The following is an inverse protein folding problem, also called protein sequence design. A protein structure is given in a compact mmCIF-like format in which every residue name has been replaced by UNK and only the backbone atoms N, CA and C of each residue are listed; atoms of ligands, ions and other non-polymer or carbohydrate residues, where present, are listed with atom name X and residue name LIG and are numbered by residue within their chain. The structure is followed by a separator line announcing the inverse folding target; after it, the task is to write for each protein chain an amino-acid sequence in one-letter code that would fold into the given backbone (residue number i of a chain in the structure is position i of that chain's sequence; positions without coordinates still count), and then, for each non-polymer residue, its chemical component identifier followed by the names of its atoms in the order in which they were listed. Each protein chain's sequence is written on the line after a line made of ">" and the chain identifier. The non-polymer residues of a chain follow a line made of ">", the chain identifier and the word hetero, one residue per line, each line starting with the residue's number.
data_IF_550158147593
#
_entry.id   IF_550158147593
#
_cell.length_a   1.000
_cell.length_b   1.000
_cell.length_c   1.000
_cell.angle_alpha   90.00
_cell.angle_beta   90.00
_cell.angle_gamma   90.00
#
_symmetry.space_group_name_H-M   'P 1'
#
loop_
_entity.id
_entity.type
_entity.pdbx_description
1 polymer ?
#
# COMPACT_ATOMS: atom_id res chain seq x y z
N UNK A 1 -4.49 10.49 8.22
CA UNK A 1 -4.92 11.99 9.49
C UNK A 1 -4.02 11.23 10.55
N UNK A 2 -2.63 10.58 10.80
CA UNK A 2 -1.45 10.80 11.56
C UNK A 2 -0.40 11.51 10.95
N UNK A 3 -0.50 12.22 9.50
CA UNK A 3 0.34 12.90 8.75
C UNK A 3 -0.44 13.94 9.41
N UNK A 4 -1.54 14.55 9.61
CA UNK A 4 -2.25 15.91 10.00
C UNK A 4 -1.65 16.28 11.32
N UNK A 5 -1.76 15.15 12.52
CA UNK A 5 -1.23 15.01 13.99
C UNK A 5 -0.04 15.29 13.92
N UNK A 6 0.67 14.54 13.13
CA UNK A 6 2.07 14.75 14.03
C UNK A 6 2.91 15.83 13.05
N UNK A 7 2.22 16.22 11.61
CA UNK A 7 2.89 17.39 10.75
C UNK A 7 2.11 18.32 10.34
N UNK A 8 1.38 18.70 10.90
CA UNK A 8 0.55 19.53 10.51
C UNK A 8 0.46 20.06 9.22
N UNK A 9 0.14 18.85 8.04
CA UNK A 9 0.35 18.95 6.47
C UNK A 9 -1.06 19.38 6.37
N UNK A 10 -1.12 20.13 5.28
CA UNK A 10 -2.31 20.17 4.60
C UNK A 10 -3.02 19.67 4.09
N UNK A 11 -4.08 18.80 4.52
CA UNK A 11 -4.76 17.71 3.66
C UNK A 11 -5.73 18.66 2.18
N UNK A 12 -4.82 18.35 1.22
CA UNK A 12 -6.06 19.18 -0.13
C UNK A 12 -7.32 18.02 0.08
N UNK A 13 -8.52 19.11 -0.29
CA UNK A 13 -9.78 18.53 -0.45
C UNK A 13 -9.92 17.52 -1.40
N UNK A 14 -9.10 17.68 -2.79
CA UNK A 14 -9.25 16.30 -3.68
C UNK A 14 -8.52 15.11 -3.12
N UNK A 15 -7.54 15.20 -2.05
CA UNK A 15 -7.22 13.54 -1.31
C UNK A 15 -8.25 13.22 -0.39
N UNK A 16 -9.11 14.01 0.06
CA UNK A 16 -9.91 13.96 0.97
C UNK A 16 -11.06 13.08 0.73
N UNK A 17 -11.34 13.82 -0.96
CA UNK A 17 -12.71 12.91 -1.80
C UNK A 17 -12.16 12.04 -2.74
N UNK A 18 -10.69 11.75 -2.61
CA UNK A 18 -10.37 10.67 -3.36
C UNK A 18 -10.02 9.13 -2.17
N UNK A 19 -10.05 9.54 -0.74
CA UNK A 19 -9.70 8.69 0.23
C UNK A 19 -11.15 8.23 0.60
N UNK A 20 -12.61 8.85 0.56
CA UNK A 20 -13.88 8.38 0.32
C UNK A 20 -13.84 7.96 -0.93
N UNK A 21 -13.77 8.10 -1.85
CA UNK A 21 -14.06 7.27 -3.05
C UNK A 21 -13.04 5.94 -2.67
N UNK A 22 -12.31 5.49 -2.68
CA UNK A 22 -11.39 4.70 -2.18
C UNK A 22 -11.70 3.68 -1.20
N UNK A 23 -12.31 4.17 -0.46
CA UNK A 23 -12.98 3.10 0.84
C UNK A 23 -14.59 2.90 0.28
N UNK A 24 -15.12 3.76 -0.33
CA UNK A 24 -16.56 3.13 -0.83
C UNK A 24 -16.10 2.17 -2.21
N UNK A 25 -15.07 2.40 -2.49
CA UNK A 25 -14.71 1.38 -4.14
C UNK A 25 -14.09 0.17 -3.44
N UNK A 26 -13.47 0.12 -2.48
CA UNK A 26 -13.08 -1.84 -1.89
C UNK A 26 -14.02 -1.66 -1.22
N UNK A 27 -15.08 -1.04 -0.71
CA UNK A 27 -16.84 -1.57 -0.01
C UNK A 27 -17.11 -2.68 -0.79
N UNK A 28 -17.55 -1.77 -1.96
CA UNK A 28 -17.93 -2.77 -3.61
C UNK A 28 -17.49 -3.97 -3.94
N UNK A 29 -15.73 -3.68 -3.98
CA UNK A 29 -15.28 -4.88 -4.56
C UNK A 29 -15.64 -5.92 -3.95
N UNK A 30 -15.32 -5.59 -2.09
CA UNK A 30 -14.83 -6.94 -1.28
C UNK A 30 -17.13 -7.52 -1.40
N UNK A 31 -17.64 -6.93 -2.12
CA UNK A 31 -18.87 -7.25 -2.61
C UNK A 31 -19.25 -7.32 -1.03
N UNK A 32 -19.71 -6.50 0.25
CA UNK A 32 -19.09 -6.18 1.58
C UNK A 32 -20.93 -6.45 1.60
N UNK A 33 -22.12 -5.66 0.83
CA UNK A 33 -23.46 -5.19 0.64
C UNK A 33 -23.83 -6.55 0.95
N UNK A 34 -23.65 -7.40 0.19
CA UNK A 34 -24.19 -8.74 -0.14
C UNK A 34 -24.08 -9.92 0.86
N UNK A 35 -22.67 -9.30 2.03
CA UNK A 35 -22.85 -10.45 2.92
C UNK A 35 -22.84 -10.02 4.01
N UNK A 36 -23.36 -9.13 4.31
CA UNK A 36 -23.87 -8.18 5.80
C UNK A 36 -25.42 -9.18 5.75
N UNK A 37 -26.23 -9.34 4.57
CA UNK A 37 -27.39 -10.13 4.41
C UNK A 37 -27.21 -11.56 4.67
N UNK A 38 -26.09 -12.18 4.64
CA UNK A 38 -25.88 -13.52 5.32
C UNK A 38 -26.02 -13.94 6.70
N UNK A 39 -26.60 -14.79 7.49
CA UNK A 39 -26.44 -15.41 8.55
C UNK A 39 -25.46 -14.77 9.70
N UNK A 40 -25.84 -15.22 10.89
CA UNK A 40 -24.32 -14.35 11.93
C UNK A 40 -22.88 -14.94 11.60
N UNK A 41 -22.56 -13.93 11.64
CA UNK A 41 -21.02 -14.25 11.30
C UNK A 41 -20.72 -15.30 12.94
N UNK A 42 -20.20 -16.08 12.71
CA UNK A 42 -19.87 -16.44 14.25
C UNK A 42 -18.38 -16.43 14.35
N UNK A 43 -18.45 -15.38 15.38
CA UNK A 43 -16.92 -14.53 15.75
C UNK A 43 -16.20 -15.80 16.37
N UNK A 44 -15.38 -16.32 15.74
CA UNK A 44 -14.58 -16.92 16.28
C UNK A 44 -13.10 -16.56 16.68
N UNK A 45 -11.97 -17.21 17.62
CA UNK A 45 -11.34 -16.31 18.28
C UNK A 45 -10.07 -15.87 17.28
N UNK A 46 -9.84 -16.76 16.66
CA UNK A 46 -9.10 -16.55 15.35
C UNK A 46 -9.24 -15.32 14.30
N UNK A 47 -10.54 -15.18 14.25
CA UNK A 47 -10.97 -14.09 13.71
C UNK A 47 -10.68 -12.63 13.87
N UNK A 48 -10.18 -12.68 15.43
CA UNK A 48 -10.67 -11.28 16.32
C UNK A 48 -9.04 -11.15 16.29
N UNK A 49 -8.23 -12.47 16.60
CA UNK A 49 -6.72 -11.94 16.89
C UNK A 49 -6.44 -11.92 15.24
N UNK A 50 -7.02 -12.56 14.06
CA UNK A 50 -6.61 -11.64 12.68
C UNK A 50 -6.92 -10.00 12.46
N UNK A 51 -8.04 -10.19 12.87
CA UNK A 51 -8.53 -8.10 12.90
C UNK A 51 -7.55 -7.12 14.20
N UNK A 52 -7.06 -7.85 15.02
CA UNK A 52 -6.00 -6.83 16.14
C UNK A 52 -4.85 -6.97 14.95
N UNK A 53 -4.37 -7.81 14.40
CA UNK A 53 -3.33 -8.03 13.92
C UNK A 53 -3.11 -6.78 12.60
N UNK A 54 -4.26 -7.10 12.20
CA UNK A 54 -4.33 -5.79 10.76
C UNK A 54 -4.55 -4.71 11.19
N UNK A 55 -5.21 -4.33 12.34
CA UNK A 55 -5.60 -2.98 13.08
C UNK A 55 -3.86 -2.58 13.32
N UNK A 56 -3.11 -3.19 14.02
CA UNK A 56 -1.63 -3.25 14.72
C UNK A 56 -0.64 -3.09 13.54
N UNK A 57 -0.93 -3.86 12.39
CA UNK A 57 0.03 -3.42 10.89
C UNK A 57 -0.47 -2.31 10.07
N UNK A 58 -1.72 -2.51 9.97
CA UNK A 58 -1.69 -0.62 9.70
C UNK A 58 -1.63 0.59 10.41
N UNK A 59 -1.19 0.53 11.96
CA UNK A 59 -0.54 1.56 12.16
C UNK A 59 1.04 1.72 12.56
N UNK A 60 1.77 0.07 12.34
CA UNK A 60 3.34 0.18 12.24
C UNK A 60 3.28 0.79 10.53
N UNK A 61 2.70 0.30 9.60
CA UNK A 61 3.14 1.11 8.54
C UNK A 61 2.92 2.13 8.26
N UNK A 62 1.80 2.95 8.70
CA UNK A 62 1.65 4.63 8.94
C UNK A 62 2.52 5.58 9.53
N UNK A 63 3.17 4.57 10.73
CA UNK A 63 4.62 4.85 11.23
C UNK A 63 5.68 4.81 10.49
N UNK A 64 6.29 4.05 10.26
CA UNK A 64 7.21 3.60 8.97
C UNK A 64 7.18 4.83 7.83
N UNK A 65 6.35 5.04 6.73
CA UNK A 65 5.71 5.91 6.48
C UNK A 65 6.39 7.42 6.38
N UNK A 66 5.90 7.48 8.14
CA UNK A 66 5.74 9.05 8.51
C UNK A 66 7.57 9.17 8.89
N UNK A 67 8.05 8.26 9.52
CA UNK A 67 9.21 7.70 9.78
C UNK A 67 10.50 7.82 8.74
N UNK A 68 10.15 7.10 7.73
CA UNK A 68 10.84 7.31 6.14
C UNK A 68 11.12 8.95 5.80
N UNK A 69 9.54 9.70 6.07
CA UNK A 69 9.71 10.87 5.73
C UNK A 69 10.75 11.76 6.57
N UNK A 70 10.33 12.07 7.38
CA UNK A 70 10.87 12.50 9.17
C UNK A 70 12.82 12.59 8.52
N UNK A 71 13.28 11.13 8.22
CA UNK A 71 14.82 10.83 7.92
C UNK A 71 14.99 11.55 6.00
N UNK A 72 14.07 11.82 4.87
CA UNK A 72 14.29 12.47 3.97
C UNK A 72 15.91 12.29 3.54
N UNK A 73 16.53 12.86 4.31
CA UNK A 73 17.79 13.35 4.62
C UNK A 73 19.15 12.56 4.27
N UNK A 74 18.35 10.95 4.51
CA UNK A 74 19.35 9.78 4.79
C UNK A 74 19.41 9.43 2.96
N UNK A 75 20.50 8.94 3.02
CA UNK A 75 20.50 8.16 1.20
C UNK A 75 19.78 6.76 1.64
N UNK A 76 18.96 6.95 0.67
CA UNK A 76 17.85 5.36 0.19
C UNK A 76 18.15 4.35 0.43
N UNK A 77 19.74 4.06 0.04
CA UNK A 77 20.52 2.86 0.39
C UNK A 77 20.51 2.15 1.52
N UNK A 78 20.68 3.53 2.51
CA UNK A 78 20.99 2.86 3.94
C UNK A 78 19.64 2.62 4.68
N UNK A 79 18.51 3.43 4.49
CA UNK A 79 17.20 3.39 4.50
C UNK A 79 16.56 1.78 4.47
N UNK A 80 16.68 1.75 3.44
CA UNK A 80 16.08 0.42 2.59
C UNK A 80 17.06 -0.91 3.43
N UNK A 81 18.10 -0.97 4.03
CA UNK A 81 19.02 -1.50 4.01
C UNK A 81 18.66 -2.04 5.52
N UNK A 82 18.13 -0.58 6.49
CA UNK A 82 18.15 -0.90 7.84
C UNK A 82 16.64 -1.44 7.34
N UNK A 83 15.67 -1.36 7.09
CA UNK A 83 14.46 -1.97 7.22
C UNK A 83 14.50 -3.29 6.36
N UNK A 84 15.75 -3.81 5.40
CA UNK A 84 15.72 -5.03 5.56
C UNK A 84 16.16 -5.82 6.80
N UNK A 85 17.08 -5.56 7.29
CA UNK A 85 17.48 -6.81 8.57
C UNK A 85 16.24 -6.49 9.47
N UNK A 86 15.83 -5.57 9.86
CA UNK A 86 14.50 -5.35 11.06
C UNK A 86 13.46 -6.45 10.45
N UNK A 87 13.14 -6.41 9.05
CA UNK A 87 11.89 -7.65 8.46
C UNK A 87 12.38 -8.86 8.48
N UNK A 88 14.22 -9.13 8.52
CA UNK A 88 14.30 -10.16 8.52
C UNK A 88 14.33 -10.79 9.73
N UNK A 89 14.47 -10.02 11.00
CA UNK A 89 14.40 -10.85 12.40
C UNK A 89 13.04 -10.86 12.76
N UNK A 90 12.31 -9.55 11.56
CA UNK A 90 10.41 -9.47 12.31
C UNK A 90 9.96 -11.12 11.96
N UNK A 91 10.41 -11.45 10.71
CA UNK A 91 9.81 -12.45 9.79
C UNK A 91 10.97 -14.05 10.70
N UNK A 92 12.28 -13.75 10.83
CA UNK A 92 13.33 -14.96 11.60
C UNK A 92 12.72 -15.33 13.39
N UNK A 93 11.93 -14.62 14.04
CA UNK A 93 11.79 -14.97 15.30
C UNK A 93 10.20 -15.33 15.07
N UNK A 94 9.73 -15.29 14.67
CA UNK A 94 8.25 -15.67 14.69
C UNK A 94 8.46 -17.28 13.81
N UNK A 95 9.20 -17.31 12.72
CA UNK A 95 9.30 -18.29 12.21
C UNK A 95 10.11 -19.86 12.92
N UNK A 96 11.17 -19.05 13.70
CA UNK A 96 11.48 -20.05 14.96
C UNK A 96 11.17 -20.78 15.52
N UNK A 97 9.86 -20.07 16.17
CA UNK A 97 8.78 -20.23 17.14
C UNK A 97 7.86 -21.47 17.03
N UNK A 98 7.65 -21.29 15.63
CA UNK A 98 6.04 -21.87 14.91
C UNK A 98 6.58 -23.37 14.39
N UNK A 99 8.22 -23.12 14.50
CA UNK A 99 9.37 -24.85 13.82
C UNK A 99 9.05 -25.36 12.56
N UNK A 100 8.04 -24.85 11.80
CA UNK A 100 7.69 -25.19 10.53
C UNK A 100 8.61 -24.97 9.06
N UNK A 101 10.15 -24.69 9.46
CA UNK A 101 10.64 -24.29 8.42
C UNK A 101 11.31 -25.09 7.58
N UNK A 102 10.41 -25.41 6.22
CA UNK A 102 11.23 -26.12 5.08
C UNK A 102 11.60 -25.91 4.11
N UNK A 103 13.06 -25.85 3.74
CA UNK A 103 13.38 -24.89 2.90
C UNK A 103 13.51 -25.64 1.67
N UNK A 104 13.00 -24.70 0.68
CA UNK A 104 12.47 -25.42 -0.95
C UNK A 104 14.20 -25.25 -1.82
N UNK A 105 15.19 -26.24 -1.64
CA UNK A 105 16.39 -25.04 -1.83
C UNK A 105 16.41 -26.27 -3.43
N UNK A 106 15.40 -27.44 -4.04
CA UNK A 106 15.67 -27.98 -5.18
C UNK A 106 14.09 -27.31 -5.91
N UNK A 107 14.47 -26.74 -7.50
CA UNK A 107 13.81 -26.77 -8.81
C UNK A 107 13.53 -25.05 -9.01
N UNK A 108 12.80 -24.92 -10.03
CA UNK A 108 12.01 -23.75 -10.54
C UNK A 108 11.58 -22.81 -9.24
N UNK A 109 10.96 -23.23 -8.62
CA UNK A 109 10.71 -22.73 -7.18
C UNK A 109 11.53 -21.69 -6.17
N UNK A 110 12.90 -21.91 -6.27
CA UNK A 110 13.64 -20.60 -5.98
C UNK A 110 13.87 -19.59 -6.94
N UNK A 111 14.08 -20.12 -7.95
CA UNK A 111 14.08 -18.61 -9.18
C UNK A 111 13.48 -17.80 -8.86
N UNK A 112 11.95 -18.45 -8.83
CA UNK A 112 10.62 -17.82 -8.88
C UNK A 112 10.06 -16.95 -7.36
N UNK A 113 11.10 -17.31 -6.23
CA UNK A 113 11.64 -16.83 -4.77
C UNK A 113 12.79 -15.39 -5.20
N UNK A 114 13.40 -15.98 -5.86
CA UNK A 114 14.65 -15.00 -5.97
C UNK A 114 14.10 -13.92 -7.29
N UNK A 115 13.41 -13.82 -7.96
CA UNK A 115 12.56 -13.15 -8.86
C UNK A 115 11.59 -12.11 -8.07
N UNK A 116 10.74 -12.76 -7.20
CA UNK A 116 9.95 -12.09 -6.46
C UNK A 116 10.57 -11.12 -5.38
N UNK A 117 12.00 -11.37 -4.58
CA UNK A 117 12.51 -10.80 -3.95
C UNK A 117 13.16 -9.70 -4.72
N UNK A 118 13.56 -9.67 -5.57
CA UNK A 118 14.26 -8.41 -6.79
C UNK A 118 13.07 -7.82 -7.11
N UNK A 119 12.19 -7.97 -7.35
CA UNK A 119 10.70 -7.18 -7.98
C UNK A 119 10.38 -6.59 -6.59
N UNK A 120 10.16 -6.85 -5.71
CA UNK A 120 9.49 -6.48 -4.04
C UNK A 120 10.71 -5.29 -3.48
N UNK A 121 12.12 -5.85 -3.67
CA UNK A 121 13.16 -5.25 -3.37
C UNK A 121 13.03 -3.60 -4.39
N UNK A 122 12.98 -4.23 -5.56
CA UNK A 122 13.14 -2.89 -6.17
C UNK A 122 11.86 -1.88 -5.88
N UNK A 123 10.64 -2.65 -5.70
CA UNK A 123 9.27 -1.81 -5.09
C UNK A 123 9.52 -0.97 -3.98
N UNK A 124 10.06 -1.21 -3.37
CA UNK A 124 10.49 -0.91 -1.88
C UNK A 124 11.29 0.32 -1.53
N UNK A 125 12.45 0.22 -2.77
CA UNK A 125 13.34 1.25 -3.06
C UNK A 125 12.47 2.12 -3.82
N UNK A 126 11.50 2.18 -4.71
CA UNK A 126 10.87 3.43 -5.66
C UNK A 126 9.94 3.84 -4.56
N UNK A 127 9.36 3.37 -3.46
CA UNK A 127 8.12 3.81 -2.42
C UNK A 127 8.92 4.53 -1.53
N UNK A 128 10.00 4.06 -1.07
CA UNK A 128 10.78 5.27 0.17
C UNK A 128 11.56 6.05 -1.26
N UNK A 129 11.81 6.48 -2.11
CA UNK A 129 12.06 7.36 -3.33
C UNK A 129 10.96 8.16 -2.63
N UNK A 130 9.53 8.01 -3.25
CA UNK A 130 8.55 8.42 -3.37
C UNK A 130 8.37 9.24 -2.04
N UNK A 131 8.12 8.41 -1.24
CA UNK A 131 7.98 9.20 0.39
C UNK A 131 9.32 10.53 0.91
N UNK A 132 10.23 10.09 0.45
CA UNK A 132 11.30 11.59 0.28
C UNK A 132 11.10 12.81 -0.50
N UNK A 133 10.28 12.28 -1.59
CA UNK A 133 10.28 13.68 -2.06
C UNK A 133 8.72 13.99 -2.16
N UNK A 134 7.92 13.44 -2.06
CA UNK A 134 6.81 14.01 -1.54
C UNK A 134 5.90 13.99 -0.39
N UNK A 135 4.78 14.46 -0.38
CA UNK A 135 3.98 14.19 1.19
C UNK A 135 3.54 12.80 1.43
N UNK A 136 3.74 12.15 2.62
CA UNK A 136 2.84 11.12 2.58
C UNK A 136 1.61 10.98 2.65
N UNK A 137 0.65 11.98 2.90
CA UNK A 137 -0.67 11.45 2.44
C UNK A 137 -0.52 11.07 0.95
N UNK A 138 -0.42 12.59 0.27
CA UNK A 138 -0.92 11.60 -0.84
C UNK A 138 0.06 10.48 -2.29
N UNK A 139 1.45 10.23 -1.22
CA UNK A 139 1.55 9.20 -1.79
C UNK A 139 1.06 8.04 -1.48
N UNK A 140 0.66 7.84 -0.16
CA UNK A 140 -0.22 6.67 0.27
C UNK A 140 -0.94 6.51 -0.16
N UNK A 141 -2.08 7.57 -0.70
CA UNK A 141 -3.25 7.22 -0.76
C UNK A 141 -3.02 6.94 -2.53
N UNK A 142 -2.08 7.80 -3.68
CA UNK A 142 -1.94 6.80 -5.06
C UNK A 142 -1.34 5.11 -4.36
N UNK A 143 -0.76 4.90 -3.76
CA UNK A 143 0.00 3.96 -4.08
C UNK A 143 -1.03 2.76 -3.33
N UNK A 144 -2.28 2.57 -2.24
CA UNK A 144 -3.21 2.30 -1.70
C UNK A 144 -3.94 2.16 -3.56
N UNK A 145 -4.64 3.29 -4.14
CA UNK A 145 -5.49 3.03 -5.17
C UNK A 145 -4.65 2.25 -6.34
N UNK A 146 -3.30 2.73 -6.37
CA UNK A 146 -2.88 1.38 -7.53
C UNK A 146 -2.57 0.10 -7.40
N UNK A 147 -2.45 0.04 -6.09
CA UNK A 147 -2.59 -1.57 -5.94
C UNK A 147 -4.01 -2.24 -5.88
N UNK A 148 -5.20 -1.82 -5.68
CA UNK A 148 -6.15 -2.25 -5.69
C UNK A 148 -6.51 -2.04 -7.26
N UNK A 149 -6.52 -0.79 -8.10
CA UNK A 149 -6.37 -1.21 -9.50
C UNK A 149 -5.88 -2.18 -10.02
N UNK A 150 -4.27 -2.61 -9.69
CA UNK A 150 -3.75 -3.48 -10.40
C UNK A 150 -3.61 -4.67 -9.74
N UNK A 151 -4.41 -5.11 -8.56
CA UNK A 151 -4.85 -6.27 -8.16
C UNK A 151 -6.15 -6.66 -9.02
N UNK A 152 -7.12 -5.64 -9.18
CA UNK A 152 -8.06 -6.39 -10.18
C UNK A 152 -8.13 -6.41 -11.54
N UNK A 153 -7.18 -5.49 -12.59
CA UNK A 153 -6.31 -6.02 -13.72
C UNK A 153 -5.69 -7.40 -13.70
N UNK A 154 -5.02 -8.08 -12.70
CA UNK A 154 -4.01 -8.94 -12.51
C UNK A 154 -5.48 -10.42 -12.46
N UNK A 155 -6.37 -10.16 -11.69
CA UNK A 155 -7.24 -10.86 -11.18
C UNK A 155 -8.47 -11.15 -12.61
N UNK A 156 -8.68 -9.86 -13.59
CA UNK A 156 -9.60 -9.95 -15.06
C UNK A 156 -8.83 -10.94 -15.63
N UNK A 157 -7.09 -10.69 -15.89
CA UNK A 157 -6.21 -11.00 -16.62
C UNK A 157 -6.16 -12.41 -16.57
N UNK A 158 -5.95 -12.94 -15.47
CA UNK A 158 -5.32 -14.05 -14.79
C UNK A 158 -6.12 -15.23 -14.49
N UNK A 159 -6.76 -15.13 -13.99
CA UNK A 159 -7.95 -15.75 -13.29
C UNK A 159 -9.68 -15.80 -13.95
N UNK A 160 -9.68 -14.90 -15.34
CA UNK A 160 -10.61 -14.98 -15.82
C UNK A 160 -12.46 -14.70 -15.09
N UNK A 161 -12.05 -14.22 -14.21
CA UNK A 161 -13.39 -13.92 -13.37
C UNK A 161 -14.05 -12.81 -13.38
N UNK A 162 -15.14 -12.88 -14.30
CA UNK A 162 -15.69 -11.51 -14.92
C UNK A 162 -16.23 -11.49 -13.47
N UNK A 163 -15.96 -9.50 -13.12
CA UNK A 163 -16.39 -9.33 -11.93
C UNK A 163 -17.87 -9.14 -12.29
N UNK A 164 -18.53 -9.56 -11.15
CA UNK A 164 -19.91 -8.97 -10.56
C UNK A 164 -20.58 -7.88 -10.87
N UNK A 165 -21.88 -7.19 -11.19
CA UNK A 165 -22.08 -5.81 -11.21
C UNK A 165 -21.83 -4.91 -10.29
N UNK A 166 -21.29 -5.16 -8.97
CA UNK A 166 -21.09 -4.63 -8.09
C UNK A 166 -19.21 -4.59 -8.27
N UNK A 167 -19.14 -5.81 -8.26
CA UNK A 167 -17.03 -4.96 -8.61
C UNK A 167 -17.23 -4.20 -9.80
N UNK A 168 -18.01 -4.51 -10.91
CA UNK A 168 -17.57 -3.19 -12.09
C UNK A 168 -17.66 -2.03 -11.38
N UNK A 169 -18.62 -1.77 -10.35
CA UNK A 169 -18.57 -0.39 -9.68
C UNK A 169 -17.75 0.18 -8.91
N UNK A 170 -16.99 -0.75 -8.21
CA UNK A 170 -15.85 -0.51 -7.23
C UNK A 170 -15.08 -0.40 -8.04
N UNK A 171 -14.44 -1.07 -9.36
CA UNK A 171 -13.36 -0.90 -10.33
C UNK A 171 -13.45 0.42 -10.69
N UNK A 172 -14.70 0.60 -10.90
CA UNK A 172 -14.98 2.58 -11.93
C UNK A 172 -14.54 3.41 -10.74
N UNK A 173 -15.07 2.99 -9.53
CA UNK A 173 -15.00 4.22 -8.23
C UNK A 173 -13.34 4.30 -8.15
N UNK A 174 -12.65 3.47 -7.86
CA UNK A 174 -10.75 3.13 -7.89
C UNK A 174 -10.62 3.61 -9.06
N UNK A 175 -11.05 3.56 -10.06
CA UNK A 175 -10.22 4.27 -11.24
C UNK A 175 -10.75 5.49 -11.43
N UNK A 176 -11.46 6.23 -11.14
CA UNK A 176 -12.16 7.18 -11.02
C UNK A 176 -11.12 8.26 -9.93
N UNK A 177 -10.95 7.58 -8.58
CA UNK A 177 -10.07 8.07 -7.78
C UNK A 177 -8.52 8.49 -8.10
N UNK A 178 -8.15 7.47 -9.01
CA UNK A 178 -6.45 8.05 -9.21
C UNK A 178 -7.16 9.08 -10.13
N UNK A 179 -7.56 9.34 -11.19
CA UNK A 179 -7.93 10.05 -11.70
C UNK A 179 -7.92 11.55 -11.56
N UNK A 180 -8.93 11.51 -10.17
CA UNK A 180 -9.23 12.56 -9.23
C UNK A 180 -7.40 13.37 -8.62
N UNK A 181 -6.93 12.26 -8.43
CA UNK A 181 -5.39 12.98 -7.37
C UNK A 181 -5.40 13.21 -8.55
N UNK A 182 -4.82 12.94 -9.74
CA UNK A 182 -3.36 13.02 -10.78
C UNK A 182 -3.83 14.58 -11.22
N UNK A 183 -5.37 14.63 -11.45
CA UNK A 183 -5.78 16.06 -11.93
C UNK A 183 -5.82 17.18 -10.54
N UNK A 184 -5.75 16.84 -9.27
CA UNK A 184 -5.31 17.71 -8.23
C UNK A 184 -3.71 17.76 -8.41
N UNK A 185 -3.41 17.38 -8.61
CA UNK A 185 -1.85 17.60 -8.74
C UNK A 185 -1.34 18.41 -9.51
N UNK A 186 -1.91 17.84 -11.23
CA UNK A 186 -1.86 19.16 -11.82
C UNK A 186 -2.56 20.60 -11.58
N UNK A 187 -3.17 20.58 -11.34
CA UNK A 187 -4.12 22.16 -10.95
C UNK A 187 -2.72 22.34 -10.00
N UNK A 188 -2.62 21.71 -9.20
CA UNK A 188 -1.58 22.35 -8.12
C UNK A 188 -0.22 22.84 -9.09
N UNK A 189 0.42 21.85 -10.16
CA UNK A 189 1.30 22.48 -10.61
C UNK A 189 1.15 23.65 -11.64
N UNK A 190 -0.12 23.92 -11.84
CA UNK A 190 -0.45 24.94 -12.98
C UNK A 190 -0.07 25.96 -11.77
N UNK A 191 -0.47 26.19 -10.40
CA UNK A 191 -0.15 27.52 -9.82
C UNK A 191 1.13 27.23 -9.15
N UNK A 192 2.28 26.72 -10.04
CA UNK A 192 3.87 27.60 -10.42
C UNK A 192 4.20 27.01 -8.53
N UNK A 193 3.91 26.19 -7.86
CA UNK A 193 4.53 25.39 -6.86
C UNK A 193 4.80 24.28 -7.07
N UNK A 194 6.05 24.54 -7.54
CA UNK A 194 7.25 23.16 -8.37
C UNK A 194 7.68 22.81 -6.83
N UNK A 195 7.15 21.73 -6.35
CA UNK A 195 7.65 21.04 -5.27
C UNK A 195 8.86 19.53 -6.33
N UNK A 196 9.74 20.82 -6.83
CA UNK A 196 11.17 19.73 -7.16
C UNK A 196 11.42 18.92 -6.35
N UNK A 197 11.69 17.52 -6.68
CA UNK A 197 12.49 16.62 -5.96
C UNK A 197 13.80 16.40 -6.23
N UNK A 198 14.42 17.59 -5.76
CA UNK A 198 15.91 17.60 -6.77
C UNK A 198 16.86 16.21 -6.52
N UNK A 199 16.52 15.14 -5.95
CA UNK A 199 17.17 13.40 -5.85
C UNK A 199 17.41 13.18 -7.02
N UNK A 200 16.56 13.50 -7.78
CA UNK A 200 16.55 12.37 -9.53
C UNK A 200 17.94 13.18 -9.99
N UNK A 201 18.55 13.85 -9.18
CA UNK A 201 20.30 13.69 -9.73
C UNK A 201 21.13 12.41 -9.72
N UNK A 202 20.93 11.62 -10.78
CA UNK A 202 21.66 10.23 -11.06
C UNK A 202 22.65 11.26 -12.05
N UNK A 203 23.82 10.95 -10.89
CA UNK A 203 25.46 11.58 -11.72
C UNK A 203 25.65 13.16 -11.62
#
# INVERSE_FOLDING_TARGET
>A
MFARVFFKEPCSIFQSISVILTVVGIVFTTKLPTRFNEAPIAYSSEKIYGLLAAIFSLFCISAIQLITRKIRNVHQSIMTFNFGWVGLLEIALPTAVFGNFKWQLCGIQSIYILLLALFSFSGDTILVMALQCEYAGPVSTVLAAADISLAFVWQIIFFHDVPDSYGIIGATLVSVSIFLIGLGKWLISLEGKIFSCGKFKFI
#
